data_IF_529843021450
#
_entry.id   IF_529843021450
#
_cell.length_a   1.000
_cell.length_b   1.000
_cell.length_c   1.000
_cell.angle_alpha   90.00
_cell.angle_beta   90.00
_cell.angle_gamma   90.00
#
_symmetry.space_group_name_H-M   'P 1'
#
loop_
_entity.id
_entity.type
_entity.pdbx_description
1 polymer ?
#
# COMPACT_ATOMS: atom_id res chain seq x y z
N UNK A 1 14.58 14.79 -1.74
CA UNK A 1 14.23 14.50 -0.33
C UNK A 1 13.49 12.80 -0.60
N UNK A 2 13.33 12.02 0.34
CA UNK A 2 13.36 10.56 0.17
C UNK A 2 11.98 10.27 1.43
N UNK A 3 10.70 9.59 1.20
CA UNK A 3 10.00 8.81 2.07
C UNK A 3 9.72 7.16 1.47
N UNK A 4 10.00 6.60 2.82
CA UNK A 4 10.36 5.00 2.34
C UNK A 4 9.01 4.76 3.56
N UNK A 5 8.03 4.90 3.34
CA UNK A 5 6.64 4.49 4.24
C UNK A 5 5.58 5.64 3.78
N UNK A 6 4.87 4.75 3.02
CA UNK A 6 3.59 5.39 2.12
C UNK A 6 2.45 4.38 2.54
N UNK A 7 1.28 5.18 2.75
CA UNK A 7 0.34 4.06 2.16
C UNK A 7 -0.82 5.08 1.41
N UNK A 8 -1.53 4.55 0.20
CA UNK A 8 -2.56 4.29 -0.11
C UNK A 8 -3.74 4.01 -0.06
N UNK A 9 -4.70 4.48 -0.57
CA UNK A 9 -6.28 3.71 -1.09
C UNK A 9 -6.74 2.53 -0.91
N UNK A 10 -5.02 1.42 -1.08
CA UNK A 10 -4.79 -0.30 -1.06
C UNK A 10 -5.46 -0.65 0.28
N UNK A 11 -5.05 0.52 1.48
CA UNK A 11 -4.95 -0.17 2.70
C UNK A 11 -5.95 0.61 3.05
N UNK A 12 -4.76 1.97 3.91
CA UNK A 12 -5.62 2.92 5.17
C UNK A 12 -4.88 3.91 4.51
N UNK A 13 -4.90 4.80 3.34
CA UNK A 13 -4.04 5.63 3.21
C UNK A 13 -5.34 6.37 2.59
N UNK A 14 -5.45 7.79 2.41
CA UNK A 14 -6.70 8.44 1.62
C UNK A 14 -5.99 8.73 0.18
N UNK A 15 -5.09 8.62 0.07
CA UNK A 15 -4.67 9.07 -1.66
C UNK A 15 -4.84 7.52 -2.84
N UNK A 16 -5.08 7.45 -3.78
CA UNK A 16 -4.62 6.15 -4.77
C UNK A 16 -3.31 6.54 -4.82
N UNK A 17 -2.78 5.13 -5.57
CA UNK A 17 -1.26 5.07 -6.10
C UNK A 17 -1.07 6.08 -6.64
N UNK A 18 -1.79 6.28 -7.90
CA UNK A 18 -1.73 7.55 -8.93
C UNK A 18 -1.36 8.68 -8.19
N UNK A 19 -2.30 9.40 -7.14
CA UNK A 19 -2.39 10.32 -6.51
C UNK A 19 -1.21 10.88 -6.00
N UNK A 20 -1.02 9.18 -5.37
CA UNK A 20 0.55 9.57 -4.71
C UNK A 20 1.56 9.97 -5.07
N UNK A 21 1.73 9.39 -6.45
CA UNK A 21 2.83 10.10 -7.53
C UNK A 21 2.61 11.81 -7.39
N UNK A 22 1.75 11.96 -7.73
CA UNK A 22 1.32 13.24 -8.47
C UNK A 22 1.53 14.29 -7.08
N UNK A 23 1.73 13.81 -5.41
CA UNK A 23 1.75 14.70 -4.26
C UNK A 23 2.95 14.41 -4.27
N UNK A 24 3.80 13.42 -4.39
CA UNK A 24 5.54 13.62 -4.38
C UNK A 24 5.94 13.61 -5.26
N UNK A 25 5.81 13.87 -6.35
CA UNK A 25 5.77 15.64 -7.80
C UNK A 25 5.79 16.59 -7.16
N UNK A 26 4.68 17.36 -6.63
CA UNK A 26 4.66 18.48 -6.42
C UNK A 26 5.25 18.50 -4.75
N UNK A 27 5.79 17.60 -3.81
CA UNK A 27 6.48 17.89 -2.45
C UNK A 27 8.25 17.65 -3.16
N UNK A 28 8.31 17.99 -4.75
CA UNK A 28 9.73 17.36 -4.99
C UNK A 28 10.51 16.60 -4.44
N UNK A 29 9.84 15.15 -4.00
CA UNK A 29 10.32 14.13 -3.45
C UNK A 29 11.22 13.20 -4.65
N UNK A 30 11.74 12.79 -4.90
CA UNK A 30 13.44 11.70 -5.55
C UNK A 30 12.65 10.20 -6.03
N UNK A 31 12.30 9.73 -4.59
CA UNK A 31 11.40 8.60 -4.27
C UNK A 31 11.32 8.58 -3.15
N UNK A 32 9.64 7.61 -3.62
CA UNK A 32 8.68 7.40 -1.94
C UNK A 32 8.97 5.57 -2.45
N UNK A 33 8.53 5.30 -1.59
CA UNK A 33 8.47 3.59 -0.97
C UNK A 33 6.77 3.46 -0.83
N UNK A 34 6.12 3.02 -1.83
CA UNK A 34 4.55 2.49 -1.58
C UNK A 34 4.69 1.01 -0.47
N UNK A 35 4.32 0.87 0.75
CA UNK A 35 3.86 0.09 1.51
C UNK A 35 2.82 0.10 2.53
N UNK A 36 1.59 -0.14 1.32
CA UNK A 36 0.47 -0.59 1.82
C UNK A 36 0.39 -1.73 2.96
N UNK A 37 -0.37 -2.06 3.62
CA UNK A 37 -0.49 -3.03 4.71
C UNK A 37 -1.18 -4.09 4.29
N UNK A 38 -0.12 -5.09 4.41
CA UNK A 38 -0.41 -6.80 3.89
C UNK A 38 -1.31 -6.71 2.75
N UNK A 39 -0.95 -5.83 1.66
CA UNK A 39 -1.09 -5.63 0.14
C UNK A 39 0.33 -4.95 -0.82
N UNK A 40 0.05 -5.54 -1.88
CA UNK A 40 0.82 -5.06 -3.11
C UNK A 40 -0.40 -4.59 -4.32
N UNK A 41 -1.08 -4.30 -4.44
CA UNK A 41 -2.61 -3.85 -5.18
C UNK A 41 -1.79 -2.46 -6.01
N UNK A 42 -1.52 -1.82 -4.97
CA UNK A 42 -1.08 -0.90 -5.47
C UNK A 42 0.07 -0.26 -6.20
N UNK A 43 0.78 -1.18 -5.90
CA UNK A 43 2.39 -1.04 -6.67
C UNK A 43 2.37 -0.93 -8.55
N UNK A 44 2.17 -1.78 -8.85
CA UNK A 44 2.21 -1.50 -10.29
C UNK A 44 1.08 -0.24 -11.08
N UNK A 45 -0.03 0.30 -10.36
CA UNK A 45 -0.66 1.26 -10.38
C UNK A 45 0.07 2.55 -10.58
N UNK A 46 1.10 2.58 -9.03
CA UNK A 46 1.75 3.76 -9.18
C UNK A 46 3.05 3.69 -10.00
N UNK A 47 3.58 2.40 -10.24
CA UNK A 47 4.77 2.61 -11.00
C UNK A 47 4.32 2.54 -12.33
N UNK A 48 3.71 1.91 -12.67
CA UNK A 48 2.96 2.31 -14.25
C UNK A 48 2.77 3.78 -14.48
N UNK A 49 2.04 4.52 -13.49
CA UNK A 49 1.66 5.65 -13.88
C UNK A 49 3.00 6.87 -13.95
N UNK A 50 3.81 6.70 -13.12
CA UNK A 50 4.99 7.01 -12.74
C UNK A 50 5.84 6.91 -14.17
N UNK A 51 6.29 5.72 -14.45
CA UNK A 51 6.26 5.33 -15.80
C UNK A 51 6.11 6.22 -17.02
N UNK A 52 4.75 6.04 -17.36
CA UNK A 52 3.89 6.43 -18.46
C UNK A 52 4.10 8.58 -18.41
N UNK A 53 4.58 9.00 -16.68
CA UNK A 53 4.44 10.52 -16.63
C UNK A 53 6.50 10.74 -17.12
N UNK A 54 7.26 9.65 -17.04
CA UNK A 54 8.27 10.16 -17.66
C UNK A 54 8.66 9.77 -18.93
N UNK A 55 7.91 8.90 -19.35
CA UNK A 55 7.76 9.08 -21.16
C UNK A 55 7.33 9.84 -21.67
N UNK A 56 6.17 10.52 -21.01
CA UNK A 56 5.53 11.59 -21.66
C UNK A 56 6.31 13.05 -21.85
N UNK A 57 7.41 12.87 -20.53
CA UNK A 57 8.41 14.10 -20.00
C UNK A 57 8.98 13.67 -21.74
N UNK A 58 10.24 12.67 -21.83
CA UNK A 58 10.52 12.29 -22.48
C UNK A 58 10.24 12.52 -23.62
N UNK A 59 9.12 12.39 -24.58
CA UNK A 59 8.53 12.63 -25.76
C UNK A 59 8.78 14.08 -26.35
N UNK A 60 8.14 14.84 -25.01
CA UNK A 60 7.63 16.48 -25.47
C UNK A 60 8.71 17.19 -24.25
N UNK A 61 10.16 17.50 -24.68
CA UNK A 61 10.85 18.28 -24.07
C UNK A 61 10.58 19.60 -23.93
N UNK A 62 10.54 20.30 -22.80
CA UNK A 62 9.89 21.87 -22.50
C UNK A 62 11.07 22.26 -22.49
N UNK A 63 11.38 23.37 -22.51
CA UNK A 63 12.05 24.61 -22.13
C UNK A 63 12.20 24.85 -20.45
N UNK A 64 10.76 24.69 -20.05
CA UNK A 64 10.66 25.01 -18.87
C UNK A 64 11.28 23.66 -17.37
N UNK A 65 11.44 24.21 -16.73
CA UNK A 65 12.39 22.80 -15.58
C UNK A 65 11.64 22.13 -15.09
N UNK A 66 11.47 20.87 -15.76
CA UNK A 66 10.48 19.49 -16.09
C UNK A 66 10.99 19.07 -13.87
N UNK A 67 9.53 19.15 -13.50
CA UNK A 67 9.21 18.45 -12.22
C UNK A 67 9.86 16.63 -12.08
N UNK A 68 10.24 16.68 -10.88
CA UNK A 68 11.17 15.14 -11.58
C UNK A 68 10.25 14.37 -11.03
N UNK A 69 10.22 13.33 -11.66
CA UNK A 69 9.13 12.60 -11.41
C UNK A 69 9.70 11.21 -10.31
N UNK A 70 9.45 11.10 -8.95
CA UNK A 70 9.90 10.50 -8.12
C UNK A 70 9.98 9.15 -8.84
N UNK A 71 11.02 8.37 -7.85
CA UNK A 71 11.00 6.83 -8.06
C UNK A 71 10.24 5.88 -7.30
N UNK A 72 9.24 5.01 -7.83
CA UNK A 72 8.58 4.56 -6.29
C UNK A 72 9.07 3.17 -5.86
N UNK A 73 9.65 3.16 -5.07
CA UNK A 73 10.27 1.46 -4.46
C UNK A 73 9.29 0.97 -4.21
N UNK A 74 8.79 -0.23 -4.54
CA UNK A 74 8.31 -1.10 -4.27
C UNK A 74 8.86 -1.79 -2.97
N UNK A 75 7.35 -1.82 -2.18
CA UNK A 75 7.45 -1.92 -0.71
C UNK A 75 5.94 -2.96 -0.23
N UNK A 76 6.34 -3.19 1.37
CA UNK A 76 4.92 -3.86 2.12
C UNK A 76 5.23 -3.09 3.56
N UNK A 77 4.24 -3.13 4.20
CA UNK A 77 3.76 -3.21 5.81
C UNK A 77 3.09 -4.54 6.48
N UNK A 78 4.31 -5.59 6.75
CA UNK A 78 3.22 -6.82 7.04
C UNK A 78 2.97 -6.41 8.47
N UNK A 79 1.63 -6.75 8.86
CA UNK A 79 1.03 -6.73 10.31
C UNK A 79 2.07 -8.05 10.38
N UNK A 80 2.27 -8.05 11.89
CA UNK A 80 2.99 -9.46 12.71
C UNK A 80 2.18 -9.17 13.62
N UNK A 81 2.34 -10.13 14.47
CA UNK A 81 2.77 -10.31 15.98
C UNK A 81 3.91 -10.88 16.56
N UNK A 82 4.37 -10.79 17.89
CA UNK A 82 5.28 -11.12 18.18
C UNK A 82 4.75 -11.34 19.77
N UNK A 83 4.73 -12.40 21.02
CA UNK A 83 4.42 -12.41 22.13
C UNK A 83 3.40 -11.62 22.70
N UNK A 84 1.86 -11.45 21.72
CA UNK A 84 1.04 -10.59 21.92
C UNK A 84 1.37 -9.04 21.39
N UNK A 85 1.99 -8.72 21.02
CA UNK A 85 2.18 -7.28 21.05
C UNK A 85 2.08 -7.31 19.22
N UNK A 86 1.32 -6.56 19.03
CA UNK A 86 1.35 -6.27 17.39
C UNK A 86 2.99 -5.59 16.58
N UNK A 87 3.36 -5.74 15.54
CA UNK A 87 4.73 -5.42 15.47
C UNK A 87 5.01 -5.64 14.03
N UNK A 88 4.71 -4.19 13.20
CA UNK A 88 4.93 -3.80 11.61
C UNK A 88 5.99 -3.68 11.46
N UNK A 89 6.34 -4.97 9.99
CA UNK A 89 7.51 -4.72 9.66
C UNK A 89 7.26 -4.06 8.10
N UNK A 90 8.26 -3.42 7.70
CA UNK A 90 8.24 -2.98 6.09
C UNK A 90 9.66 -3.51 5.81
N UNK A 91 8.82 -4.06 4.67
CA UNK A 91 9.87 -4.70 3.32
C UNK A 91 9.97 -3.32 2.54
N UNK A 92 11.13 -3.29 2.08
CA UNK A 92 11.50 -2.44 1.11
C UNK A 92 12.28 -3.21 -0.40
N UNK A 93 12.42 -2.96 -1.43
CA UNK A 93 12.73 -3.28 -2.79
C UNK A 93 12.30 -4.92 -2.75
N UNK A 94 10.42 -5.11 -2.53
CA UNK A 94 10.65 -6.56 -2.65
C UNK A 94 10.66 -6.70 -4.53
N UNK A 95 10.65 -7.89 -4.60
CA UNK A 95 10.24 -8.79 -5.65
C UNK A 95 8.89 -9.83 -5.41
N UNK A 96 7.40 -8.41 -5.42
CA UNK A 96 6.40 -8.55 -5.20
C UNK A 96 6.01 -9.58 -6.68
N UNK A 97 5.90 -9.73 -7.53
CA UNK A 97 5.71 -10.43 -8.54
C UNK A 97 6.32 -11.83 -8.45
N UNK A 98 6.86 -12.41 -7.67
CA UNK A 98 7.29 -14.38 -7.71
C UNK A 98 6.31 -14.82 -7.03
N UNK A 99 5.39 -16.10 -7.26
CA UNK A 99 4.70 -16.52 -6.95
C UNK A 99 4.84 -16.85 -5.85
N UNK A 100 5.82 -17.31 -5.37
CA UNK A 100 5.86 -17.80 -3.91
C UNK A 100 5.45 -16.27 -2.93
N UNK A 101 5.85 -15.35 -3.31
CA UNK A 101 5.62 -13.99 -2.35
C UNK A 101 3.92 -13.86 -2.71
N UNK A 102 3.22 -14.08 -3.37
CA UNK A 102 2.00 -14.06 -3.93
C UNK A 102 1.43 -14.92 -2.53
N UNK A 103 2.17 -16.52 -2.61
CA UNK A 103 1.47 -17.26 -1.33
C UNK A 103 1.24 -17.16 -0.17
N UNK A 104 2.69 -16.30 0.20
CA UNK A 104 2.52 -15.77 1.39
C UNK A 104 1.82 -15.35 2.22
N UNK A 105 1.77 -13.99 1.02
CA UNK A 105 0.43 -12.57 1.35
C UNK A 105 -0.46 -13.22 1.13
N UNK A 106 -1.53 -14.10 0.74
CA UNK A 106 -2.54 -14.70 0.44
C UNK A 106 -3.04 -15.48 2.01
N UNK A 107 -1.71 -16.05 2.41
CA UNK A 107 -1.68 -16.65 3.73
C UNK A 107 -2.16 -15.79 4.88
N UNK A 108 -1.15 -14.91 4.74
CA UNK A 108 -1.32 -13.54 5.88
C UNK A 108 -2.83 -12.91 5.62
N UNK A 109 -3.56 -12.40 4.82
CA UNK A 109 -4.78 -11.88 4.19
C UNK A 109 -5.63 -12.96 4.78
N UNK A 110 -5.95 -13.92 4.75
CA UNK A 110 -6.39 -15.04 5.15
C UNK A 110 -6.31 -15.05 7.07
N UNK A 111 -4.94 -15.15 7.48
CA UNK A 111 -5.10 -14.81 8.95
C UNK A 111 -5.61 -13.81 9.41
N UNK A 112 -5.72 -12.57 8.81
CA UNK A 112 -6.01 -11.21 8.99
C UNK A 112 -7.97 -11.51 9.22
N UNK A 113 -8.60 -11.97 7.85
CA UNK A 113 -9.85 -12.36 8.08
C UNK A 113 -10.25 -12.99 9.32
N UNK A 114 -9.43 -14.08 9.49
CA UNK A 114 -10.02 -14.84 10.53
C UNK A 114 -10.15 -14.28 11.97
N UNK A 115 -8.91 -13.23 12.08
CA UNK A 115 -8.73 -12.89 13.31
C UNK A 115 -9.64 -11.74 13.32
N UNK A 116 -10.38 -10.81 12.24
CA UNK A 116 -11.38 -10.37 12.24
C UNK A 116 -12.55 -10.86 12.64
N UNK A 117 -13.55 -12.08 11.78
CA UNK A 117 -14.10 -12.80 12.13
C UNK A 117 -14.44 -12.90 13.97
N UNK A 118 -13.58 -13.85 14.39
CA UNK A 118 -13.26 -13.81 15.52
C UNK A 118 -13.51 -12.63 16.53
N UNK A 119 -13.04 -11.50 16.23
CA UNK A 119 -13.30 -10.32 17.08
C UNK A 119 -14.79 -10.16 16.59
N UNK A 120 -15.41 -9.95 15.73
CA UNK A 120 -16.62 -9.72 15.63
C UNK A 120 -17.74 -10.46 16.02
N UNK A 121 -17.58 -11.76 16.24
CA UNK A 121 -17.73 -13.06 17.66
C UNK A 121 -17.41 -12.60 18.88
N UNK A 122 -16.50 -12.35 19.30
CA UNK A 122 -16.26 -11.56 20.61
C UNK A 122 -17.11 -10.64 20.52
N UNK A 123 -17.44 -9.19 19.68
CA UNK A 123 -18.12 -7.99 19.99
C UNK A 123 -19.36 -8.65 20.46
N UNK A 124 -20.36 -9.45 19.47
CA UNK A 124 -21.40 -9.84 19.63
C UNK A 124 -21.99 -10.77 21.17
N UNK A 125 -20.84 -11.50 21.61
CA UNK A 125 -20.73 -12.06 22.89
C UNK A 125 -21.05 -10.65 24.18
N UNK A 126 -20.45 -9.18 23.82
CA UNK A 126 -20.47 -8.05 24.60
C UNK A 126 -21.79 -6.81 24.43
N UNK A 127 -22.86 -7.82 23.25
CA UNK A 127 -24.44 -7.13 22.57
C UNK A 127 -23.55 -5.92 22.19
N UNK A 128 -22.57 -6.10 21.28
CA UNK A 128 -22.58 -5.34 20.02
C UNK A 128 -22.86 -6.10 18.77
N UNK A 129 -23.69 -5.67 17.83
CA UNK A 129 -24.45 -6.98 16.93
C UNK A 129 -23.53 -5.78 15.71
N UNK A 130 -22.40 -6.27 15.33
CA UNK A 130 -21.63 -6.22 14.29
C UNK A 130 -21.40 -7.56 13.43
N UNK A 131 -21.23 -8.07 12.23
CA UNK A 131 -20.53 -8.86 11.36
C UNK A 131 -19.42 -8.37 11.07
N UNK A 132 -19.04 -9.14 10.29
CA UNK A 132 -17.71 -9.06 9.48
C UNK A 132 -17.98 -8.46 7.79
N UNK A 133 -19.23 -9.08 7.75
CA UNK A 133 -19.65 -8.86 5.81
C UNK A 133 -20.05 -7.25 6.38
N UNK A 134 -21.08 -6.91 7.58
CA UNK A 134 -21.38 -5.89 7.51
C UNK A 134 -20.31 -4.33 7.24
N UNK A 135 -19.17 -4.80 7.86
CA UNK A 135 -17.80 -4.00 8.16
C UNK A 135 -17.54 -4.09 6.69
N UNK A 136 -17.39 -5.37 6.09
CA UNK A 136 -17.07 -4.97 4.57
C UNK A 136 -18.10 -4.76 3.60
N UNK A 137 -19.14 -3.83 3.89
CA UNK A 137 -19.98 -3.40 3.07
C UNK A 137 -20.00 -1.55 3.40
N UNK A 138 -19.30 -1.26 4.84
CA UNK A 138 -19.37 0.12 4.71
C UNK A 138 -17.49 0.45 4.30
N UNK A 139 -16.89 -0.23 4.05
CA UNK A 139 -15.87 0.17 3.63
C UNK A 139 -15.19 -0.55 2.44
#
# INVERSE_FOLDING_TARGET
MVDLHVHSTCSDGTFTPEELVDYAIQKGLTAFALTDHDTVNGLDRAIRYADGLRQAQAASPSDAPASQVPEVIPGIELSTEYQGKDIHMVGLFIDYRQPEFAHYLEDFIRSRENRNEKMCALLREHDIDITYEALLAEF
#
